data_IF_472985816346
#
_entry.id   IF_472985816346
#
_cell.length_a   1.000
_cell.length_b   1.000
_cell.length_c   1.000
_cell.angle_alpha   90.00
_cell.angle_beta   90.00
_cell.angle_gamma   90.00
#
_symmetry.space_group_name_H-M   'P 1'
#
loop_
_entity.id
_entity.type
_entity.pdbx_description
1 polymer ?
#
# COMPACT_ATOMS: atom_id res chain seq x y z
N UNK A 1 -4.52 -28.46 -9.81
CA UNK A 1 -4.78 -26.96 -10.07
C UNK A 1 -5.25 -26.86 -10.98
N UNK A 2 -6.78 -26.29 -11.01
CA UNK A 2 -7.54 -25.88 -12.47
C UNK A 2 -6.42 -24.73 -12.95
N UNK A 3 -6.24 -24.37 -13.89
CA UNK A 3 -5.25 -23.42 -14.23
C UNK A 3 -6.20 -22.05 -13.86
N UNK A 4 -5.56 -20.83 -13.74
CA UNK A 4 -6.03 -19.31 -13.78
C UNK A 4 -6.52 -19.29 -14.85
N UNK A 5 -8.07 -18.58 -14.70
CA UNK A 5 -8.78 -18.07 -15.79
C UNK A 5 -8.96 -16.97 -15.78
N UNK A 6 -8.11 -15.55 -16.24
CA UNK A 6 -8.61 -14.50 -15.77
C UNK A 6 -9.94 -13.73 -15.89
N UNK A 7 -11.10 -14.44 -16.57
CA UNK A 7 -12.28 -13.88 -16.82
C UNK A 7 -13.06 -14.33 -15.56
N UNK A 8 -12.51 -15.32 -14.99
CA UNK A 8 -13.57 -15.79 -13.60
C UNK A 8 -12.91 -15.48 -12.24
N UNK A 9 -13.67 -15.07 -11.06
CA UNK A 9 -12.92 -15.07 -10.11
C UNK A 9 -11.94 -15.55 -9.49
N UNK A 10 -11.08 -15.21 -9.23
CA UNK A 10 -9.55 -16.31 -8.73
C UNK A 10 -10.14 -16.26 -6.50
N UNK A 11 -10.89 -17.10 -6.45
CA UNK A 11 -11.53 -17.41 -5.17
C UNK A 11 -10.82 -18.01 -4.44
N UNK A 12 -9.90 -19.31 -5.60
CA UNK A 12 -8.97 -20.39 -5.28
C UNK A 12 -7.91 -19.66 -4.78
N UNK A 13 -7.55 -18.11 -4.53
CA UNK A 13 -6.37 -17.51 -4.57
C UNK A 13 -5.67 -18.29 -3.57
N UNK A 14 -4.11 -18.95 -3.80
CA UNK A 14 -3.64 -19.64 -2.39
C UNK A 14 -3.29 -18.82 -1.09
N UNK A 15 -3.58 -19.19 0.22
CA UNK A 15 -3.04 -18.62 1.55
C UNK A 15 -1.27 -18.51 1.15
N UNK A 16 -1.15 -16.96 2.22
CA UNK A 16 0.21 -16.95 1.99
C UNK A 16 0.60 -18.00 3.66
N UNK A 17 1.72 -18.57 3.90
CA UNK A 17 3.12 -18.40 2.81
C UNK A 17 2.85 -19.61 1.73
N UNK A 18 3.09 -19.10 0.67
CA UNK A 18 3.03 -19.85 -0.90
C UNK A 18 4.07 -21.13 0.09
N UNK A 19 3.66 -22.63 -0.65
CA UNK A 19 3.81 -23.72 -0.16
C UNK A 19 5.56 -23.42 -0.67
N UNK A 20 5.92 -22.76 -1.92
CA UNK A 20 7.40 -22.52 -2.78
C UNK A 20 8.25 -21.97 -1.56
N UNK A 21 9.42 -23.32 -1.54
CA UNK A 21 10.39 -21.95 -0.86
C UNK A 21 10.85 -20.78 -1.46
N UNK A 22 10.51 -19.52 -0.59
CA UNK A 22 10.63 -18.27 -0.97
C UNK A 22 12.52 -17.78 -0.94
N UNK A 23 13.33 -18.33 -0.17
CA UNK A 23 14.71 -18.31 0.38
C UNK A 23 15.73 -18.88 -0.65
N UNK A 24 15.57 -18.53 -2.04
CA UNK A 24 16.38 -18.87 -2.87
C UNK A 24 17.72 -18.39 -3.36
N UNK A 25 18.73 -18.68 -3.79
CA UNK A 25 19.98 -17.86 -3.80
C UNK A 25 19.82 -16.43 -4.22
N UNK A 26 19.20 -16.24 -5.55
CA UNK A 26 19.15 -14.92 -6.23
C UNK A 26 17.78 -14.13 -5.04
N UNK A 27 17.24 -14.39 -4.43
CA UNK A 27 16.44 -13.39 -3.48
C UNK A 27 17.21 -13.38 -2.55
N UNK A 28 18.25 -14.02 -1.78
CA UNK A 28 18.86 -13.88 -0.65
C UNK A 28 20.25 -13.15 -0.86
N UNK A 29 20.47 -12.61 -2.44
CA UNK A 29 21.64 -11.80 -2.92
C UNK A 29 21.30 -10.67 -2.91
N UNK A 30 20.02 -10.22 -3.40
CA UNK A 30 19.25 -8.83 -3.54
C UNK A 30 18.98 -8.33 -1.82
N UNK A 31 18.23 -9.47 -1.13
CA UNK A 31 18.07 -9.41 0.38
C UNK A 31 19.28 -9.24 0.93
N UNK A 32 20.61 -8.93 1.01
CA UNK A 32 21.72 -8.57 1.55
C UNK A 32 21.74 -7.17 0.97
N UNK A 33 21.94 -6.76 -0.02
CA UNK A 33 22.11 -5.40 -0.68
C UNK A 33 20.76 -4.68 -0.30
N UNK A 34 19.54 -4.99 -0.37
CA UNK A 34 18.48 -4.42 -0.02
C UNK A 34 18.54 -3.89 1.37
N UNK A 35 19.22 -4.96 2.52
CA UNK A 35 19.00 -4.87 4.11
C UNK A 35 20.35 -3.44 4.28
N UNK A 36 21.06 -3.67 3.36
CA UNK A 36 22.53 -2.60 3.40
C UNK A 36 22.21 -1.28 3.14
N UNK A 37 21.52 -1.28 2.32
CA UNK A 37 20.85 0.17 1.62
C UNK A 37 20.03 0.55 2.65
N UNK A 38 19.18 0.05 3.37
CA UNK A 38 18.30 0.00 4.55
C UNK A 38 18.89 0.57 5.82
N UNK A 39 19.59 -0.25 6.30
CA UNK A 39 20.29 0.27 7.14
C UNK A 39 21.29 1.15 6.77
N UNK A 40 21.80 1.88 5.91
CA UNK A 40 22.47 2.88 5.67
C UNK A 40 21.45 4.21 5.93
N UNK A 41 20.41 4.04 5.16
CA UNK A 41 19.46 5.21 4.91
C UNK A 41 18.89 5.36 6.54
N UNK A 42 18.57 4.32 7.24
CA UNK A 42 18.55 4.41 8.69
C UNK A 42 19.51 5.14 9.74
N UNK A 43 20.60 4.78 9.83
CA UNK A 43 21.77 5.21 10.22
C UNK A 43 22.04 6.61 9.58
N UNK A 44 21.89 7.30 8.55
CA UNK A 44 21.77 8.39 8.46
C UNK A 44 21.07 9.22 8.68
N UNK A 45 19.34 8.91 8.83
CA UNK A 45 18.60 9.13 9.10
C UNK A 45 18.22 10.18 10.68
N UNK A 46 19.19 8.99 11.67
CA UNK A 46 19.17 9.05 12.84
C UNK A 46 20.38 10.24 13.13
N UNK A 47 21.31 10.59 12.59
CA UNK A 47 22.29 11.89 12.13
C UNK A 47 22.07 12.58 11.88
N UNK A 48 20.75 12.69 11.24
CA UNK A 48 20.49 14.31 11.07
C UNK A 48 20.02 15.69 12.57
N UNK A 49 20.33 16.47 12.57
CA UNK A 49 19.97 16.98 13.75
C UNK A 49 18.76 17.84 13.83
N UNK A 50 17.96 17.87 12.18
CA UNK A 50 16.49 18.14 12.79
C UNK A 50 16.17 17.40 11.60
N UNK A 51 15.17 15.90 12.56
CA UNK A 51 14.92 14.65 11.92
C UNK A 51 13.41 15.38 11.28
N UNK A 52 12.51 15.98 11.68
CA UNK A 52 11.68 16.64 11.55
C UNK A 52 11.47 17.09 10.10
N UNK A 53 12.56 17.55 9.31
CA UNK A 53 12.63 17.32 7.72
C UNK A 53 12.32 16.47 7.09
N UNK A 54 12.80 15.41 7.38
CA UNK A 54 12.47 14.08 6.81
C UNK A 54 11.14 13.96 6.91
N UNK A 55 10.62 13.70 7.84
CA UNK A 55 9.12 13.40 8.39
C UNK A 55 8.43 14.11 8.04
N UNK A 56 8.33 15.38 7.36
CA UNK A 56 7.40 16.27 6.30
C UNK A 56 7.93 16.41 4.89
N UNK A 57 8.74 16.24 4.53
CA UNK A 57 9.36 15.74 3.24
C UNK A 57 9.61 14.52 2.29
N UNK A 58 9.61 13.89 3.18
CA UNK A 58 9.65 12.14 2.19
C UNK A 58 8.38 11.92 2.08
N UNK A 59 7.46 11.33 3.14
CA UNK A 59 6.22 10.99 2.85
C UNK A 59 5.17 12.15 1.86
N UNK A 60 5.60 13.63 1.52
CA UNK A 60 5.15 13.97 0.42
C UNK A 60 5.34 13.59 -1.18
N UNK A 61 6.87 13.74 -1.06
CA UNK A 61 7.67 12.87 -2.03
C UNK A 61 7.23 11.58 -2.10
N UNK A 62 7.04 10.65 -1.56
CA UNK A 62 6.28 9.38 -1.31
C UNK A 62 5.24 9.70 -1.80
N UNK A 63 4.42 10.49 -0.96
CA UNK A 63 2.49 10.68 -1.78
C UNK A 63 2.46 11.02 -2.91
N UNK A 64 3.61 12.16 -3.66
CA UNK A 64 3.31 12.04 -5.04
C UNK A 64 3.60 10.49 -6.31
N UNK A 65 4.88 10.48 -5.81
CA UNK A 65 5.06 9.27 -6.55
C UNK A 65 4.24 8.49 -6.60
N UNK A 66 3.97 7.21 -5.47
CA UNK A 66 2.62 7.02 -5.35
C UNK A 66 1.37 6.65 -5.92
N UNK A 67 1.36 8.66 -6.14
CA UNK A 67 -0.36 9.24 -6.50
C UNK A 67 0.11 8.96 -8.22
N UNK A 68 1.14 9.62 -8.68
CA UNK A 68 1.21 9.65 -9.88
C UNK A 68 1.24 8.18 -11.09
N UNK A 69 1.18 6.81 -10.21
CA UNK A 69 0.90 5.70 -10.51
C UNK A 69 -0.55 5.47 -11.09
N UNK A 70 -0.79 5.30 -10.19
CA UNK A 70 -2.62 5.82 -10.00
C UNK A 70 -3.48 6.84 -11.06
N UNK A 71 -2.29 7.70 -11.70
CA UNK A 71 -3.12 8.47 -12.67
C UNK A 71 -3.21 9.74 -11.65
N UNK A 72 -3.00 9.69 -10.94
CA UNK A 72 -3.31 11.19 -10.05
C UNK A 72 -2.23 11.90 -9.79
N UNK A 73 -2.47 13.48 -11.28
CA UNK A 73 -1.43 13.98 -11.24
C UNK A 73 -1.27 15.32 -10.10
N UNK A 74 -0.25 15.67 -9.21
CA UNK A 74 0.32 16.30 -8.87
C UNK A 74 1.70 16.93 -9.03
N UNK A 75 2.22 18.36 -8.32
CA UNK A 75 3.73 18.48 -8.34
C UNK A 75 4.25 18.43 -6.55
N UNK A 76 5.24 18.44 -6.51
CA UNK A 76 5.82 18.54 -5.51
C UNK A 76 5.64 19.94 -4.73
N UNK A 77 6.24 20.75 -5.69
CA UNK A 77 5.63 22.31 -5.15
C UNK A 77 4.18 22.77 -4.67
N UNK A 78 2.91 22.38 -5.02
CA UNK A 78 2.16 22.42 -5.08
C UNK A 78 1.63 21.75 -3.82
N UNK A 79 2.51 20.40 -3.62
CA UNK A 79 2.47 19.74 -2.54
C UNK A 79 2.85 20.78 -0.86
N UNK A 80 4.22 20.34 -1.10
CA UNK A 80 4.90 21.65 -0.38
C UNK A 80 4.05 23.00 -0.12
N UNK A 81 3.27 23.87 -0.73
CA UNK A 81 2.48 24.96 -0.85
C UNK A 81 1.53 24.71 0.14
N UNK A 82 1.14 23.81 -0.13
CA UNK A 82 -0.40 23.35 0.50
C UNK A 82 -0.28 22.45 1.99
N UNK A 83 0.82 21.80 2.11
CA UNK A 83 1.45 21.25 3.04
C UNK A 83 0.56 21.68 4.56
N UNK A 84 0.56 22.74 5.20
CA UNK A 84 0.43 23.13 5.98
C UNK A 84 -0.79 23.70 6.09
N UNK A 85 -1.70 23.81 5.08
CA UNK A 85 -3.36 24.65 4.88
C UNK A 85 -3.89 24.03 3.27
N UNK A 86 -4.48 22.71 3.75
CA UNK A 86 -4.52 22.19 2.89
C UNK A 86 -6.19 22.31 1.96
N UNK A 87 -6.46 23.92 2.68
CA UNK A 87 -7.76 24.24 2.50
C UNK A 87 -8.52 24.53 1.34
N UNK A 88 -9.91 24.86 1.21
CA UNK A 88 -10.36 25.02 -0.41
C UNK A 88 -9.94 25.25 -1.58
N UNK A 89 -8.61 25.53 -1.51
CA UNK A 89 -7.98 26.24 -2.24
C UNK A 89 -7.16 25.28 -3.33
N UNK A 90 -6.35 23.95 -2.78
CA UNK A 90 -6.16 23.10 -3.62
C UNK A 90 -6.77 22.52 -4.32
N UNK A 91 -6.25 21.65 -5.86
CA UNK A 91 -6.98 20.70 -6.25
C UNK A 91 -7.43 19.54 -5.87
N UNK A 92 -8.55 18.94 -6.74
CA UNK A 92 -8.35 16.91 -6.23
C UNK A 92 -7.34 16.36 -6.01
N UNK A 93 -6.89 16.30 -7.37
CA UNK A 93 -5.47 15.49 -7.35
C UNK A 93 -4.77 15.54 -5.65
N UNK A 94 -4.02 17.01 -6.15
CA UNK A 94 -3.24 17.50 -4.60
C UNK A 94 -4.00 17.41 -3.25
N UNK A 95 -4.88 16.96 -3.06
CA UNK A 95 -5.94 17.18 -1.86
C UNK A 95 -5.93 15.71 -1.39
N UNK A 96 -6.22 14.91 -2.53
CA UNK A 96 -5.74 12.98 -2.29
C UNK A 96 -4.42 12.48 -2.32
N UNK A 97 -3.14 13.17 -2.76
CA UNK A 97 -1.87 12.96 -2.56
C UNK A 97 -1.92 13.81 -0.90
N UNK A 98 -2.13 14.80 -0.66
CA UNK A 98 -1.90 15.24 0.77
C UNK A 98 -2.99 14.55 1.89
N UNK A 99 -4.19 14.06 1.52
CA UNK A 99 -4.38 12.37 2.33
C UNK A 99 -3.71 11.46 2.04
N UNK A 100 -2.83 10.99 1.34
CA UNK A 100 -1.87 10.08 1.28
C UNK A 100 -0.72 10.00 2.44
N UNK A 101 -0.32 11.38 2.20
CA UNK A 101 1.37 11.54 3.71
C UNK A 101 -0.23 11.33 4.83
N UNK A 102 -1.18 11.71 4.88
CA UNK A 102 -2.03 11.65 6.15
C UNK A 102 -2.38 10.47 6.67
N UNK A 103 -2.57 9.24 5.66
CA UNK A 103 -3.14 8.28 6.04
C UNK A 103 -1.62 7.37 6.09
N UNK A 104 -0.49 7.44 5.82
CA UNK A 104 0.84 7.13 5.35
C UNK A 104 1.14 7.24 7.19
N UNK A 105 1.01 8.50 7.93
CA UNK A 105 1.18 8.63 9.10
C UNK A 105 0.29 7.93 10.00
N UNK A 106 -1.15 7.90 10.10
CA UNK A 106 -2.03 7.73 10.56
C UNK A 106 -1.48 6.00 10.93
N UNK A 107 -1.14 5.36 9.95
CA UNK A 107 -1.09 4.10 9.74
C UNK A 107 -0.23 3.85 10.42
N UNK A 108 1.89 4.67 10.52
CA UNK A 108 2.86 4.45 10.96
C UNK A 108 2.37 4.74 12.54
N UNK A 109 1.76 5.08 13.17
CA UNK A 109 0.92 5.69 14.29
C UNK A 109 0.01 4.45 14.82
N UNK A 110 -0.88 3.97 14.06
CA UNK A 110 -1.65 2.73 14.50
C UNK A 110 -0.78 1.67 14.61
N UNK A 111 0.32 1.30 13.94
CA UNK A 111 1.42 0.03 13.59
C UNK A 111 2.05 0.51 15.27
N UNK A 112 1.90 1.17 16.40
CA UNK A 112 2.93 1.02 17.45
C UNK A 112 1.46 1.10 18.41
N UNK A 113 0.45 0.69 18.37
CA UNK A 113 -0.36 0.57 19.47
C UNK A 113 -0.92 -0.98 19.11
N UNK A 114 -1.01 -1.51 17.48
CA UNK A 114 -1.66 -2.70 16.84
C UNK A 114 -0.78 -3.20 16.02
N UNK A 115 -0.96 -3.94 15.92
CA UNK A 115 -0.51 -5.44 14.95
C UNK A 115 -1.54 -5.05 13.79
N UNK A 116 -0.15 -4.76 12.40
CA UNK A 116 -0.50 -4.66 10.63
C UNK A 116 -2.41 -5.77 11.06
N UNK A 117 -2.84 -5.22 10.31
CA UNK A 117 -4.78 -5.59 10.17
C UNK A 117 -5.36 -5.33 9.22
N UNK A 118 -6.29 -5.99 8.71
CA UNK A 118 -7.50 -5.51 7.90
C UNK A 118 -8.11 -4.16 8.63
N UNK A 119 -8.08 -3.84 9.35
CA UNK A 119 -8.76 -2.74 10.06
C UNK A 119 -7.71 -1.52 9.54
N UNK A 120 -6.25 -1.48 9.83
CA UNK A 120 -5.59 -0.71 9.83
C UNK A 120 -5.59 -0.36 7.82
N UNK A 121 -5.43 -1.61 7.19
CA UNK A 121 -5.90 -1.12 5.83
C UNK A 121 -7.01 -0.33 5.21
N UNK A 122 -8.14 -0.65 5.91
CA UNK A 122 -9.57 0.30 5.67
C UNK A 122 -9.51 1.54 6.07
N UNK A 123 -8.89 2.09 7.63
CA UNK A 123 -8.69 3.54 7.72
C UNK A 123 -7.51 3.85 6.93
N UNK A 124 -6.44 3.24 6.11
CA UNK A 124 -5.68 4.27 5.13
C UNK A 124 -6.29 4.45 4.17
N UNK A 125 -7.05 3.63 3.27
CA UNK A 125 -7.92 3.54 2.07
C UNK A 125 -9.01 4.92 2.40
N UNK A 126 -9.40 4.51 3.10
CA UNK A 126 -10.90 5.74 4.19
C UNK A 126 -9.99 6.99 3.93
N UNK A 127 -8.90 7.13 4.66
CA UNK A 127 -8.28 8.57 4.89
C UNK A 127 -8.01 9.11 3.45
N UNK A 128 -7.34 8.36 2.11
CA UNK A 128 -6.87 8.61 1.34
C UNK A 128 -7.81 9.12 0.14
N UNK A 129 -9.01 8.02 -0.12
CA UNK A 129 -9.73 8.54 -0.60
C UNK A 129 -11.22 9.16 -0.05
N UNK A 130 -11.11 9.67 1.63
CA UNK A 130 -12.02 10.47 1.85
C UNK A 130 -13.34 10.14 2.08
N UNK A 131 -13.57 9.19 1.64
CA UNK A 131 -14.89 8.41 1.68
C UNK A 131 -14.54 7.51 2.40
N UNK A 132 -16.01 6.94 2.89
CA UNK A 132 -16.25 5.92 4.11
C UNK A 132 -16.37 4.52 3.30
N UNK A 133 -14.94 4.23 3.08
CA UNK A 133 -14.95 2.84 2.19
C UNK A 133 -14.60 1.58 3.07
N UNK A 134 -15.42 0.69 2.44
CA UNK A 134 -15.26 -0.81 3.07
C UNK A 134 -14.95 -2.03 2.24
N UNK A 135 -14.54 -3.08 2.67
CA UNK A 135 -14.16 -4.23 1.59
C UNK A 135 -15.53 -4.61 0.86
N UNK A 136 -15.14 -4.62 -0.13
CA UNK A 136 -16.11 -4.89 -1.73
C UNK A 136 -17.04 -5.88 -1.39
N UNK A 137 -18.36 -5.28 -1.47
CA UNK A 137 -19.50 -6.64 -1.45
C UNK A 137 -19.74 -6.92 -2.86
N UNK A 138 -19.85 -5.89 -3.95
CA UNK A 138 -20.17 -6.37 -5.39
C UNK A 138 -19.39 -6.96 -5.84
N UNK A 139 -20.09 -7.88 -6.70
CA UNK A 139 -19.15 -9.03 -8.06
C UNK A 139 -18.87 -7.87 -9.12
N UNK A 140 -17.86 -8.41 -10.00
CA UNK A 140 -17.67 -7.63 -11.17
C UNK A 140 -16.44 -7.22 -11.46
N UNK A 141 -15.57 -6.47 -10.09
CA UNK A 141 -14.53 -5.94 -10.49
C UNK A 141 -13.22 -6.76 -10.84
N UNK A 142 -12.41 -6.02 -12.33
CA UNK A 142 -11.77 -7.22 -13.25
C UNK A 142 -10.73 -6.14 -13.36
N UNK A 143 -9.69 -6.53 -13.50
CA UNK A 143 -8.51 -5.60 -14.35
C UNK A 143 -8.13 -6.05 -15.97
N UNK A 144 -8.48 -5.07 -16.79
CA UNK A 144 -8.92 -5.27 -18.22
C UNK A 144 -7.77 -4.30 -18.49
N UNK A 145 -7.41 -4.70 -20.25
CA UNK A 145 -6.56 -3.79 -20.69
C UNK A 145 -7.36 -2.81 -21.32
N UNK A 146 -6.96 -1.27 -20.84
CA UNK A 146 -7.85 -0.25 -21.64
C UNK A 146 -8.71 -0.30 -22.98
N UNK A 147 -7.36 -0.59 -23.84
CA UNK A 147 -7.51 -0.65 -25.19
C UNK A 147 -8.45 -1.43 -26.03
N UNK A 148 -7.52 -2.88 -25.56
CA UNK A 148 -8.21 -4.20 -26.04
C UNK A 148 -9.60 -4.73 -25.41
N UNK A 149 -10.12 -4.14 -24.17
CA UNK A 149 -10.77 -4.86 -23.36
C UNK A 149 -10.56 -6.18 -22.83
N UNK A 150 -8.99 -6.56 -22.74
CA UNK A 150 -8.91 -7.97 -22.67
C UNK A 150 -9.04 -7.91 -21.01
N UNK A 151 -9.65 -9.12 -20.37
CA UNK A 151 -9.29 -9.73 -18.66
C UNK A 151 -8.42 -9.65 -18.89
N UNK A 152 -7.43 -9.30 -18.08
CA UNK A 152 -6.00 -9.58 -17.32
C UNK A 152 -5.42 -10.42 -16.01
N UNK A 153 -6.96 -10.08 -15.20
CA UNK A 153 -7.20 -10.62 -13.86
C UNK A 153 -8.91 -10.21 -13.11
N UNK A 154 -9.23 -11.28 -13.01
CA UNK A 154 -10.45 -11.39 -11.90
C UNK A 154 -10.24 -11.36 -10.09
N UNK A 155 -9.92 -10.67 -9.42
CA UNK A 155 -9.49 -10.95 -8.20
C UNK A 155 -11.05 -12.04 -7.39
N UNK A 156 -10.75 -12.03 -6.35
CA UNK A 156 -11.37 -12.91 -5.36
C UNK A 156 -12.67 -12.21 -5.28
N UNK A 157 -13.88 -12.54 -4.87
CA UNK A 157 -15.37 -11.89 -4.83
C UNK A 157 -15.58 -12.52 -3.15
N UNK A 158 -17.33 -11.75 -3.06
CA UNK A 158 -17.48 -12.25 -1.48
C UNK A 158 -16.96 -11.50 -0.57
N UNK A 159 -17.19 -10.91 0.34
CA UNK A 159 -17.14 -10.20 1.38
C UNK A 159 -16.95 -10.80 2.61
N UNK A 160 -16.93 -12.18 2.86
CA UNK A 160 -16.68 -13.12 3.69
C UNK A 160 -15.18 -13.67 3.19
N UNK A 161 -14.94 -14.16 1.97
CA UNK A 161 -13.70 -14.72 1.32
C UNK A 161 -13.13 -13.16 1.69
N UNK A 162 -12.98 -12.62 1.06
CA UNK A 162 -11.81 -10.83 0.73
C UNK A 162 -11.48 -10.54 2.68
N UNK A 163 -12.15 -11.18 3.53
CA UNK A 163 -12.04 -10.67 4.48
C UNK A 163 -10.84 -11.91 5.69
N UNK A 164 -11.08 -13.13 5.09
CA UNK A 164 -10.77 -14.01 5.53
C UNK A 164 -9.48 -14.28 4.52
N UNK A 165 -9.23 -14.13 3.60
CA UNK A 165 -7.95 -13.46 2.62
C UNK A 165 -7.52 -12.53 3.12
N UNK A 166 -7.75 -11.79 3.43
CA UNK A 166 -6.81 -10.41 4.52
C UNK A 166 -6.32 -10.37 5.70
N UNK A 167 -6.97 -11.31 6.71
CA UNK A 167 -7.10 -12.20 7.58
C UNK A 167 -5.67 -12.66 7.75
N UNK A 168 -5.50 -13.73 6.10
CA UNK A 168 -4.40 -14.46 6.85
C UNK A 168 -3.59 -13.46 5.75
N UNK A 169 -3.39 -12.81 4.89
CA UNK A 169 -1.74 -11.47 4.84
C UNK A 169 -1.81 -10.69 6.48
N UNK A 170 -2.67 -10.14 7.02
CA UNK A 170 -2.16 -9.83 8.69
C UNK A 170 -1.41 -10.69 8.93
N UNK A 171 -1.86 -12.12 9.38
CA UNK A 171 -1.36 -13.55 9.89
C UNK A 171 0.26 -13.64 9.85
N UNK A 172 0.42 -13.93 8.40
CA UNK A 172 1.64 -14.17 7.72
C UNK A 172 2.52 -13.52 7.72
N UNK A 173 2.61 -11.97 8.10
CA UNK A 173 3.24 -10.81 8.57
C UNK A 173 4.10 -10.93 9.85
N UNK A 174 3.02 -11.95 10.75
CA UNK A 174 3.78 -12.08 12.35
C UNK A 174 4.67 -13.40 12.38
N UNK A 175 3.91 -14.35 11.32
CA UNK A 175 4.50 -15.88 11.55
C UNK A 175 6.11 -15.95 10.68
N UNK A 176 6.61 -14.56 9.87
CA UNK A 176 7.48 -15.10 9.53
C UNK A 176 8.93 -13.61 10.33
N UNK A 177 8.10 -13.38 11.28
CA UNK A 177 9.04 -12.99 12.62
C UNK A 177 9.51 -13.46 13.59
N UNK A 178 8.71 -14.58 13.79
CA UNK A 178 9.56 -15.95 15.09
C UNK A 178 9.35 -16.78 14.54
N UNK A 179 10.20 -16.89 13.17
CA UNK A 179 10.75 -17.93 12.71
C UNK A 179 12.62 -17.57 12.06
#
# INVERSE_FOLDING_TARGET
>A
MSGFDPARAYNELPPLPPKQGLETKPVLKLCIEARASIATLKQVGESIPNPAVLINTIPLLEAQASSEIENIVTTADKLFRFADNPGNQADAATREALRYRTALNNGYQALKKRPLSTAIAVEICRTIKGTNLDIRRVPGVKLANPRTQEVIYTPPEGEALLRDKLANVGASFFMSLTS
#
